data_IF_784899238699
#
_entry.id   IF_784899238699
#
_cell.length_a   1.000
_cell.length_b   1.000
_cell.length_c   1.000
_cell.angle_alpha   90.00
_cell.angle_beta   90.00
_cell.angle_gamma   90.00
#
_symmetry.space_group_name_H-M   'P 1'
#
loop_
_entity.id
_entity.type
_entity.pdbx_description
1 polymer ?
#
# COMPACT_ATOMS: atom_id res chain seq x y z
N UNK A 1 38.86 34.63 26.71
CA UNK A 1 37.71 35.57 27.09
C UNK A 1 36.87 34.37 27.46
N UNK A 2 36.48 35.06 28.65
CA UNK A 2 35.06 34.20 29.01
C UNK A 2 33.67 33.67 28.44
N UNK A 3 33.30 32.59 28.44
CA UNK A 3 32.08 32.81 28.03
C UNK A 3 31.09 32.05 28.72
N UNK A 4 29.63 32.83 28.73
CA UNK A 4 28.54 32.34 30.05
C UNK A 4 27.65 31.65 29.37
N UNK A 5 27.04 30.84 29.50
CA UNK A 5 26.21 29.81 29.10
C UNK A 5 24.66 30.67 29.53
N UNK A 6 23.65 30.57 28.22
CA UNK A 6 22.60 31.42 28.01
C UNK A 6 21.99 31.42 29.75
N UNK A 7 20.56 32.05 29.75
CA UNK A 7 20.00 32.12 31.35
C UNK A 7 18.48 31.94 30.85
N UNK A 8 17.93 31.34 31.64
CA UNK A 8 16.36 31.35 31.43
C UNK A 8 16.19 30.12 30.24
N UNK A 9 16.78 28.97 30.32
CA UNK A 9 16.58 28.42 29.17
C UNK A 9 15.12 27.42 29.45
N UNK A 10 13.92 27.81 28.61
CA UNK A 10 12.90 27.04 28.30
C UNK A 10 12.26 25.83 27.67
N UNK A 11 11.36 25.08 27.72
CA UNK A 11 10.74 24.35 26.80
C UNK A 11 9.15 24.90 27.50
N UNK A 12 8.67 24.86 25.94
CA UNK A 12 7.36 24.88 26.08
C UNK A 12 6.48 24.67 24.81
N UNK A 13 5.65 23.49 24.86
CA UNK A 13 4.71 23.04 24.31
C UNK A 13 3.93 24.15 23.21
N UNK A 14 4.09 24.40 21.92
CA UNK A 14 3.45 25.49 21.65
C UNK A 14 2.41 24.74 20.80
N UNK A 15 2.29 23.44 20.46
CA UNK A 15 1.05 23.09 19.50
C UNK A 15 1.44 21.65 19.44
N UNK A 16 0.47 20.41 18.75
CA UNK A 16 0.57 19.26 19.00
C UNK A 16 1.65 18.61 18.52
N UNK A 17 2.92 18.13 19.27
CA UNK A 17 4.07 17.69 18.53
C UNK A 17 4.88 18.78 18.13
N UNK A 18 4.79 19.74 19.00
CA UNK A 18 5.85 21.19 18.32
C UNK A 18 6.08 21.95 19.75
N UNK A 19 7.12 22.06 20.07
CA UNK A 19 8.21 22.73 21.02
C UNK A 19 8.63 23.60 20.76
N UNK A 20 8.70 24.73 21.70
CA UNK A 20 9.61 26.26 22.09
C UNK A 20 10.50 25.89 22.53
N UNK A 21 11.73 25.74 22.16
CA UNK A 21 13.15 26.37 22.82
C UNK A 21 13.32 27.69 22.95
N UNK A 22 13.10 28.39 24.04
CA UNK A 22 13.97 29.96 24.45
C UNK A 22 14.68 30.24 25.17
N UNK A 23 15.71 30.79 25.16
CA UNK A 23 16.31 31.53 26.22
C UNK A 23 16.85 32.90 26.53
N UNK A 24 17.31 33.20 27.05
CA UNK A 24 18.04 34.75 26.70
C UNK A 24 19.43 34.76 26.98
N UNK A 25 20.16 36.11 26.29
CA UNK A 25 21.40 35.91 26.54
C UNK A 25 22.42 36.27 27.55
N UNK A 26 23.05 35.52 28.42
CA UNK A 26 23.73 36.13 29.62
C UNK A 26 24.07 37.63 29.62
N UNK A 27 23.58 38.13 30.78
CA UNK A 27 23.89 39.02 30.84
C UNK A 27 25.54 40.07 31.48
N UNK A 28 25.99 38.72 31.77
CA UNK A 28 27.49 39.07 32.31
C UNK A 28 27.99 39.08 30.86
N UNK A 29 27.55 38.57 30.01
CA UNK A 29 28.50 38.46 28.70
C UNK A 29 28.91 39.76 27.96
N UNK A 30 30.34 39.54 27.91
CA UNK A 30 31.17 40.79 27.11
C UNK A 30 30.34 40.98 25.76
N UNK A 31 29.92 42.02 25.73
CA UNK A 31 29.32 42.66 24.48
C UNK A 31 30.63 43.01 23.10
N UNK A 32 31.95 42.95 22.86
CA UNK A 32 33.39 43.02 22.52
C UNK A 32 32.80 42.91 20.61
N UNK A 33 33.13 42.95 20.26
CA UNK A 33 33.56 42.46 18.47
C UNK A 33 33.68 41.00 18.24
N UNK A 34 32.43 40.54 18.65
CA UNK A 34 32.24 38.89 19.16
C UNK A 34 31.01 38.74 18.12
N UNK A 35 30.62 37.46 17.22
CA UNK A 35 29.64 37.29 16.84
C UNK A 35 29.21 36.03 17.66
N UNK A 36 27.58 36.85 18.25
CA UNK A 36 27.34 35.41 19.34
C UNK A 36 26.21 34.75 18.68
N UNK A 37 26.17 33.40 18.76
CA UNK A 37 25.65 32.43 18.18
C UNK A 37 25.30 31.29 19.59
N UNK A 38 24.25 30.17 19.56
CA UNK A 38 24.01 29.17 20.55
C UNK A 38 24.22 28.20 19.39
N UNK A 39 24.67 26.81 20.10
CA UNK A 39 24.15 25.80 19.98
C UNK A 39 23.35 25.05 19.97
N UNK A 40 22.62 24.43 20.14
CA UNK A 40 21.62 24.12 20.41
C UNK A 40 21.57 22.02 19.80
N UNK A 41 21.29 21.43 20.85
CA UNK A 41 21.34 20.03 20.93
C UNK A 41 20.30 19.23 21.23
N UNK A 42 19.32 18.62 20.82
CA UNK A 42 18.33 17.90 20.91
C UNK A 42 19.11 16.62 21.74
N UNK A 43 18.78 16.19 22.30
CA UNK A 43 18.92 14.98 23.02
C UNK A 43 18.15 13.39 22.82
N UNK A 44 16.50 14.07 23.03
CA UNK A 44 15.63 13.01 23.18
C UNK A 44 14.28 13.77 22.49
N UNK A 45 13.56 13.16 21.54
CA UNK A 45 13.85 11.91 20.81
C UNK A 45 14.33 11.43 19.36
N UNK A 46 15.00 12.23 18.98
CA UNK A 46 15.64 12.19 17.82
C UNK A 46 16.80 12.74 18.39
N UNK A 47 18.57 12.70 18.30
CA UNK A 47 19.47 13.33 18.11
C UNK A 47 19.63 14.36 17.46
N UNK A 48 19.78 15.94 17.31
CA UNK A 48 19.96 16.77 16.29
C UNK A 48 20.98 17.96 16.93
N UNK A 49 22.06 18.34 15.98
CA UNK A 49 22.97 19.22 16.63
C UNK A 49 22.61 20.76 15.32
N UNK A 50 22.73 21.75 15.87
CA UNK A 50 22.88 22.94 15.11
C UNK A 50 23.11 24.36 15.89
N UNK A 51 23.08 25.40 14.80
CA UNK A 51 23.72 26.58 15.75
C UNK A 51 22.62 27.43 15.09
N UNK A 52 22.74 28.85 16.13
CA UNK A 52 21.41 29.80 15.83
C UNK A 52 21.99 31.44 16.01
N UNK A 53 21.39 31.98 15.53
CA UNK A 53 21.87 33.57 16.25
C UNK A 53 20.38 33.94 17.13
N UNK A 54 19.38 33.24 17.00
CA UNK A 54 18.31 33.42 17.73
C UNK A 54 18.25 32.87 19.07
N UNK A 55 17.39 33.76 19.88
CA UNK A 55 17.70 33.06 21.47
C UNK A 55 16.43 31.79 21.29
N UNK A 56 15.52 31.77 20.57
CA UNK A 56 14.72 30.49 20.35
C UNK A 56 15.02 29.55 19.23
N UNK A 57 14.33 28.45 19.16
CA UNK A 57 13.81 27.64 17.95
C UNK A 57 12.32 26.77 18.05
N UNK A 58 12.04 26.64 17.53
CA UNK A 58 10.74 25.92 17.01
C UNK A 58 11.17 24.02 16.43
N UNK A 59 10.74 23.13 17.11
CA UNK A 59 10.78 22.35 16.73
C UNK A 59 9.54 20.97 16.60
N UNK A 60 9.71 20.42 15.54
CA UNK A 60 8.02 19.46 15.49
C UNK A 60 8.74 18.15 15.61
N UNK A 61 8.54 17.32 16.62
CA UNK A 61 8.66 16.44 17.16
C UNK A 61 7.48 15.61 17.72
N UNK A 62 7.66 14.28 17.96
CA UNK A 62 6.99 13.84 18.90
C UNK A 62 6.86 13.39 20.43
N UNK A 63 6.48 13.97 21.19
CA UNK A 63 6.72 14.53 22.67
C UNK A 63 6.19 13.44 23.62
N UNK A 64 5.13 12.59 23.42
CA UNK A 64 5.08 11.61 24.02
C UNK A 64 5.20 10.80 24.59
N UNK A 65 7.04 10.81 24.80
CA UNK A 65 7.95 10.03 25.52
C UNK A 65 8.70 11.08 26.01
N UNK A 66 8.26 12.59 26.43
CA UNK A 66 8.83 13.78 26.88
C UNK A 66 9.94 14.32 25.46
N UNK A 67 10.78 15.17 25.79
CA UNK A 67 11.84 15.89 24.93
C UNK A 67 12.79 16.32 25.92
N UNK A 68 14.37 16.38 25.46
CA UNK A 68 15.20 17.11 25.98
C UNK A 68 16.49 17.78 25.44
N UNK A 69 16.88 18.78 25.62
CA UNK A 69 17.67 19.38 24.46
C UNK A 69 18.73 20.06 25.46
N UNK A 70 19.54 20.81 25.38
CA UNK A 70 20.55 21.49 25.60
C UNK A 70 21.30 22.69 24.77
N UNK A 71 21.49 23.69 25.47
CA UNK A 71 21.93 24.82 24.00
C UNK A 71 23.39 25.68 25.79
N UNK A 72 23.99 26.06 24.86
CA UNK A 72 25.66 26.80 25.06
C UNK A 72 25.61 27.84 24.37
N UNK A 73 26.25 29.30 24.64
CA UNK A 73 26.72 30.36 23.59
C UNK A 73 27.69 29.78 22.89
N UNK A 74 27.87 30.00 21.81
CA UNK A 74 28.99 29.73 20.61
C UNK A 74 29.45 31.66 20.30
N UNK A 75 31.09 31.84 21.19
CA UNK A 75 31.20 33.35 20.29
C UNK A 75 32.24 32.85 19.45
N UNK A 76 32.15 33.44 18.15
CA UNK A 76 32.52 33.80 16.97
C UNK A 76 33.47 34.95 16.89
N UNK A 77 35.25 34.87 17.05
CA UNK A 77 36.44 36.06 16.66
C UNK A 77 37.12 35.57 15.41
N UNK A 78 37.27 36.08 14.77
CA UNK A 78 37.96 35.50 13.46
C UNK A 78 38.05 34.15 13.04
N UNK A 79 39.02 33.59 13.63
CA UNK A 79 38.40 31.96 13.53
C UNK A 79 38.60 31.38 14.56
N UNK A 80 38.95 31.84 15.87
CA UNK A 80 38.63 31.18 17.26
C UNK A 80 37.09 30.88 17.50
N UNK A 81 37.15 29.73 18.05
CA UNK A 81 35.68 29.54 18.25
C UNK A 81 35.42 29.23 19.60
N UNK A 82 35.33 30.17 20.66
CA UNK A 82 34.98 29.96 21.75
C UNK A 82 33.59 29.58 22.84
N UNK A 83 33.24 28.40 23.55
CA UNK A 83 32.19 28.20 23.91
C UNK A 83 31.71 27.82 25.60
N UNK A 84 30.70 28.48 26.05
CA UNK A 84 29.98 28.15 27.34
C UNK A 84 29.91 26.76 27.62
N UNK A 85 29.64 26.62 28.85
CA UNK A 85 28.96 25.05 29.68
C UNK A 85 27.49 24.75 29.06
N UNK A 86 26.96 24.07 28.99
CA UNK A 86 25.79 23.58 28.49
C UNK A 86 24.94 23.72 29.54
N UNK A 87 23.66 24.21 28.88
CA UNK A 87 22.57 24.24 30.25
C UNK A 87 21.41 23.34 29.02
N UNK A 88 20.88 22.49 30.69
CA UNK A 88 19.92 21.72 29.80
C UNK A 88 18.49 21.73 30.19
N UNK A 89 17.72 21.22 29.52
CA UNK A 89 16.37 21.12 30.28
C UNK A 89 15.30 19.83 29.76
N UNK A 90 14.51 19.42 30.11
CA UNK A 90 13.73 18.34 29.80
C UNK A 90 12.14 18.44 30.03
N UNK A 91 11.63 18.26 29.32
CA UNK A 91 10.07 17.93 29.26
C UNK A 91 9.81 16.79 29.39
N UNK A 92 9.37 16.23 30.84
CA UNK A 92 8.85 15.02 31.38
C UNK A 92 7.65 14.74 30.19
N UNK A 93 7.32 13.12 29.96
CA UNK A 93 6.57 12.54 29.64
C UNK A 93 5.03 13.01 30.15
N UNK A 94 3.82 12.91 29.06
CA UNK A 94 2.68 12.70 29.64
C UNK A 94 2.40 11.50 30.78
N UNK A 95 1.21 11.88 31.73
CA UNK A 95 1.04 10.53 32.52
C UNK A 95 0.26 9.50 31.54
N UNK A 96 0.52 8.50 32.32
CA UNK A 96 0.27 7.16 31.46
C UNK A 96 1.06 6.28 31.80
N UNK A 97 0.52 4.68 31.94
CA UNK A 97 1.26 3.77 31.99
C UNK A 97 1.80 3.41 30.44
N UNK A 98 3.17 2.80 30.13
CA UNK A 98 3.17 2.76 27.80
C UNK A 98 1.90 1.26 28.03
N UNK A 99 1.56 0.58 28.23
CA UNK A 99 0.77 0.10 28.13
C UNK A 99 -0.32 -0.03 27.79
N UNK A 100 -1.23 1.27 28.15
CA UNK A 100 -2.04 1.71 28.10
C UNK A 100 -1.89 3.10 26.23
N UNK A 101 -1.37 2.74 26.22
CA UNK A 101 -1.04 3.40 24.97
C UNK A 101 -1.23 2.76 23.48
N UNK A 102 -2.24 3.78 22.93
CA UNK A 102 -2.49 2.91 21.14
C UNK A 102 -1.23 2.43 20.31
N UNK A 103 -1.19 1.23 19.89
CA UNK A 103 -0.02 0.28 19.13
C UNK A 103 -0.94 0.78 17.56
N UNK A 104 0.03 0.22 16.66
CA UNK A 104 0.18 0.26 14.90
C UNK A 104 -1.10 1.25 14.70
N UNK A 105 -0.70 2.68 14.99
CA UNK A 105 -0.77 3.36 14.08
C UNK A 105 -0.78 3.44 12.57
N UNK A 106 -2.05 3.57 11.84
CA UNK A 106 -1.23 3.22 10.31
C UNK A 106 -2.18 4.74 9.57
N UNK A 107 -2.08 5.75 8.85
CA UNK A 107 -2.66 6.76 8.39
C UNK A 107 -2.32 6.11 7.10
N UNK A 108 -3.56 6.76 6.04
CA UNK A 108 -3.42 7.35 4.84
C UNK A 108 -4.35 8.06 4.25
N UNK A 109 -3.55 9.24 3.59
CA UNK A 109 -4.06 9.77 2.70
C UNK A 109 -4.35 9.71 1.21
N UNK A 110 -5.79 10.53 0.51
CA UNK A 110 -6.12 10.36 -0.54
C UNK A 110 -6.53 11.78 -1.14
N UNK A 111 -6.03 11.93 -2.51
CA UNK A 111 -6.64 13.31 -2.82
C UNK A 111 -7.79 12.91 -4.25
N UNK A 112 -9.00 14.17 -3.57
CA UNK A 112 -10.20 13.48 -4.04
C UNK A 112 -10.19 14.57 -5.19
N UNK A 113 -11.29 14.23 -6.08
CA UNK A 113 -11.85 14.88 -7.50
C UNK A 113 -11.95 16.38 -7.22
N UNK A 114 -12.20 16.49 -6.44
CA UNK A 114 -12.38 18.00 -5.53
C UNK A 114 -11.00 18.73 -5.40
N UNK A 115 -9.62 17.64 -5.75
CA UNK A 115 -8.32 18.47 -4.68
C UNK A 115 -7.84 19.23 -4.06
N UNK A 116 -9.11 18.37 -2.93
CA UNK A 116 -9.00 18.05 -0.98
C UNK A 116 -8.24 16.54 -0.91
N UNK A 117 -7.59 16.82 -0.03
CA UNK A 117 -7.17 15.55 0.71
C UNK A 117 -8.35 14.82 1.94
N UNK A 118 -8.70 13.69 1.65
CA UNK A 118 -8.96 13.00 2.46
C UNK A 118 -7.76 12.30 3.68
N UNK A 119 -8.24 11.85 4.62
CA UNK A 119 -7.09 11.63 6.05
C UNK A 119 -8.11 10.42 6.62
N UNK A 120 -7.50 9.52 6.24
CA UNK A 120 -7.89 7.77 7.19
C UNK A 120 -7.05 7.14 7.82
N UNK A 121 -7.12 6.99 9.28
CA UNK A 121 -6.27 6.57 10.36
C UNK A 121 -6.82 5.39 10.79
N UNK A 122 -6.23 4.69 11.45
CA UNK A 122 -6.20 3.04 12.23
C UNK A 122 -5.72 2.91 13.37
N UNK A 123 -5.80 2.53 14.24
CA UNK A 123 -4.98 2.44 15.19
C UNK A 123 -5.61 0.93 15.96
N UNK A 124 -4.66 0.14 17.15
CA UNK A 124 -4.86 -0.91 18.20
C UNK A 124 -5.23 -0.21 19.17
N UNK A 125 -6.58 -0.44 20.38
CA UNK A 125 -5.93 -0.34 21.90
C UNK A 125 -4.86 -0.84 22.38
N UNK A 126 -4.27 -0.03 23.44
CA UNK A 126 -3.39 -0.74 24.33
C UNK A 126 -3.44 -2.08 25.16
N UNK A 127 -2.32 -2.89 25.15
CA UNK A 127 -3.13 -4.58 25.61
C UNK A 127 -3.51 -4.23 26.67
N UNK A 128 -2.86 -3.00 28.20
CA UNK A 128 -3.44 -2.35 29.11
C UNK A 128 -4.39 -1.52 29.09
N UNK A 129 -4.97 -0.84 28.32
CA UNK A 129 -5.76 0.04 28.18
C UNK A 129 -7.09 -0.48 29.18
N UNK A 130 -7.56 -0.10 29.87
CA UNK A 130 -9.05 -0.45 30.11
C UNK A 130 -10.07 -0.63 29.26
N UNK A 131 -11.04 -1.44 29.21
CA UNK A 131 -12.14 -1.71 28.24
C UNK A 131 -13.00 -0.36 28.06
N UNK A 132 -13.34 0.42 29.59
CA UNK A 132 -13.86 1.46 28.97
C UNK A 132 -13.06 2.57 28.29
N UNK A 133 -11.92 2.52 27.87
CA UNK A 133 -11.11 3.71 27.41
C UNK A 133 -11.93 4.16 26.09
N UNK A 134 -12.07 5.21 25.99
CA UNK A 134 -12.21 6.35 25.21
C UNK A 134 -11.33 6.90 24.04
N UNK A 135 -10.99 6.93 22.96
CA UNK A 135 -9.60 7.36 22.04
C UNK A 135 -10.31 8.70 21.23
N UNK A 136 -9.21 9.62 21.18
CA UNK A 136 -10.04 10.87 20.22
C UNK A 136 -8.07 11.29 19.50
N UNK A 137 -8.70 11.57 18.30
CA UNK A 137 -7.45 11.53 17.91
C UNK A 137 -7.51 12.62 17.06
N UNK A 138 -6.40 13.42 17.18
CA UNK A 138 -6.50 15.13 16.26
C UNK A 138 -5.15 14.82 15.62
N UNK A 139 -5.20 14.92 13.93
CA UNK A 139 -4.41 15.68 13.09
C UNK A 139 -4.07 17.46 13.35
N UNK A 140 -2.78 17.74 12.79
CA UNK A 140 -1.78 19.04 12.52
C UNK A 140 -1.29 18.91 11.25
N UNK A 141 -1.52 19.82 10.27
CA UNK A 141 -1.29 20.26 9.15
C UNK A 141 -0.64 21.45 9.49
N UNK A 142 0.57 21.85 9.65
CA UNK A 142 1.24 23.14 9.65
C UNK A 142 0.52 23.73 10.87
N UNK A 143 -0.37 24.99 10.93
CA UNK A 143 -0.83 26.05 12.06
C UNK A 143 -2.02 25.35 12.49
N UNK A 144 -2.95 24.41 11.48
CA UNK A 144 -4.14 24.04 12.06
C UNK A 144 -4.23 22.61 12.43
N UNK A 145 -4.61 22.81 13.14
CA UNK A 145 -5.03 21.39 14.47
C UNK A 145 -6.48 21.15 14.19
N UNK A 146 -7.03 19.68 14.08
CA UNK A 146 -8.50 19.69 14.21
C UNK A 146 -8.90 18.32 14.68
N UNK A 147 -9.94 17.99 15.51
CA UNK A 147 -10.30 16.66 16.12
C UNK A 147 -10.67 15.73 14.77
N UNK A 148 -10.95 14.71 15.38
CA UNK A 148 -11.76 13.88 14.76
C UNK A 148 -13.03 13.74 15.00
N UNK A 149 -14.14 13.85 13.89
CA UNK A 149 -15.78 13.76 14.57
C UNK A 149 -16.36 12.39 13.64
N UNK A 150 -15.46 11.72 12.83
CA UNK A 150 -16.38 10.39 12.31
C UNK A 150 -15.46 9.05 12.47
N UNK A 151 -15.76 8.40 13.58
CA UNK A 151 -15.10 7.60 13.95
C UNK A 151 -16.20 6.14 13.99
N UNK A 152 -14.93 5.30 13.82
CA UNK A 152 -15.37 3.20 13.25
C UNK A 152 -14.83 3.16 15.02
N UNK A 153 -15.88 2.18 15.15
CA UNK A 153 -15.82 1.72 16.65
C UNK A 153 -15.35 -0.06 17.21
N UNK A 154 -14.72 -0.56 17.83
CA UNK A 154 -14.63 -1.95 17.80
C UNK A 154 -16.05 -2.36 18.65
N UNK A 155 -15.46 -3.64 18.97
CA UNK A 155 -16.93 -4.69 20.07
C UNK A 155 -17.15 -3.35 21.22
N UNK A 156 -15.95 -3.17 21.93
CA UNK A 156 -15.82 -2.19 23.41
C UNK A 156 -16.54 -1.23 22.78
N UNK A 157 -16.80 -0.69 21.71
CA UNK A 157 -16.83 0.76 21.78
C UNK A 157 -16.01 1.67 21.66
N UNK A 158 -15.11 1.34 21.59
CA UNK A 158 -13.87 1.92 21.62
C UNK A 158 -13.71 2.74 20.37
N UNK A 159 -13.09 4.17 20.04
CA UNK A 159 -12.65 4.40 18.63
C UNK A 159 -11.53 4.03 18.47
N UNK A 160 -11.24 2.97 17.15
CA UNK A 160 -10.53 2.15 16.43
C UNK A 160 -9.71 2.86 14.91
N UNK A 161 -10.95 3.69 14.45
CA UNK A 161 -10.70 4.19 12.78
C UNK A 161 -11.10 5.41 13.28
N UNK A 162 -10.51 6.38 12.42
CA UNK A 162 -10.47 7.86 11.91
C UNK A 162 -10.74 8.20 10.56
N UNK A 163 -11.84 9.13 10.31
CA UNK A 163 -11.87 9.85 8.62
C UNK A 163 -12.38 11.09 9.05
N UNK A 164 -11.61 11.44 8.47
CA UNK A 164 -11.35 12.80 7.65
C UNK A 164 -12.01 12.98 6.56
N UNK A 165 -12.92 13.72 5.96
CA UNK A 165 -13.66 13.65 4.65
C UNK A 165 -12.59 14.84 3.77
N UNK A 166 -12.42 15.90 4.05
CA UNK A 166 -11.88 17.11 3.92
C UNK A 166 -11.11 17.38 5.08
N UNK A 167 -9.34 17.68 4.34
CA UNK A 167 -8.55 18.15 5.58
C UNK A 167 -8.19 19.63 4.60
N UNK A 168 -7.48 20.19 5.87
CA UNK A 168 -6.42 21.46 5.30
C UNK A 168 -5.49 20.89 4.56
N UNK A 169 -5.24 19.95 4.30
CA UNK A 169 -3.53 19.60 3.95
C UNK A 169 -3.74 20.25 2.44
N UNK A 170 -2.48 20.40 2.14
CA UNK A 170 -2.25 20.82 1.08
C UNK A 170 -1.57 20.05 -0.04
N UNK A 171 -2.47 19.12 -1.05
CA UNK A 171 -1.97 18.59 -1.96
C UNK A 171 -0.28 18.58 -2.38
N UNK A 172 -0.16 20.32 -2.72
CA UNK A 172 0.69 20.41 -3.90
C UNK A 172 2.14 21.09 -3.17
N UNK A 173 1.94 20.01 -1.69
CA UNK A 173 3.46 21.07 -0.58
C UNK A 173 3.87 19.30 -0.65
N UNK A 174 5.26 19.40 -0.67
CA UNK A 174 5.75 17.90 -0.50
C UNK A 174 6.86 18.03 0.25
N UNK A 175 6.60 16.58 0.86
CA UNK A 175 8.06 16.78 2.37
C UNK A 175 7.54 17.50 3.69
N UNK A 176 6.61 17.89 3.71
CA UNK A 176 6.02 18.78 4.82
C UNK A 176 4.98 17.04 5.67
N UNK A 177 5.30 17.62 7.17
CA UNK A 177 4.92 16.76 8.17
C UNK A 177 3.30 16.68 8.71
N UNK A 178 2.23 15.21 8.44
CA UNK A 178 1.22 15.52 9.07
C UNK A 178 1.60 14.74 10.64
N UNK A 179 0.99 15.90 11.75
CA UNK A 179 1.20 15.06 12.72
C UNK A 179 0.31 14.28 13.17
N UNK A 180 0.10 13.61 13.99
CA UNK A 180 -1.29 12.44 14.58
C UNK A 180 -1.23 12.44 15.74
N UNK A 181 -1.99 12.61 16.38
CA UNK A 181 -2.21 12.76 18.17
C UNK A 181 -3.39 12.09 18.44
N UNK A 182 -2.91 10.55 19.33
CA UNK A 182 -4.32 10.23 19.94
C UNK A 182 -4.15 10.34 21.39
N UNK A 183 -5.04 10.60 21.47
CA UNK A 183 -5.14 10.70 23.40
C UNK A 183 -6.23 9.77 23.93
N UNK A 184 -6.27 9.33 25.34
CA UNK A 184 -7.76 8.93 25.75
C UNK A 184 -7.90 8.97 27.00
N UNK A 185 -9.00 8.87 26.96
CA UNK A 185 -9.59 8.55 28.52
C UNK A 185 -10.12 7.46 29.46
N UNK A 186 -10.00 7.31 30.63
CA UNK A 186 -10.85 6.25 30.97
C UNK A 186 -11.15 6.48 32.84
N UNK A 187 -11.94 5.96 32.88
CA UNK A 187 -12.47 6.02 34.79
C UNK A 187 -11.20 5.55 35.27
N UNK A 188 -10.50 4.55 34.71
CA UNK A 188 -9.83 3.68 36.14
C UNK A 188 -8.34 3.74 36.11
N UNK A 189 -7.45 4.37 34.30
CA UNK A 189 -6.47 4.91 33.93
C UNK A 189 -6.25 5.88 33.52
N UNK A 190 -5.13 6.45 33.70
CA UNK A 190 -4.44 7.50 32.69
C UNK A 190 -4.10 7.06 31.37
N UNK A 191 -4.56 7.28 30.31
CA UNK A 191 -4.13 6.42 29.22
C UNK A 191 -2.84 7.42 28.69
N UNK A 192 -1.76 7.03 28.28
CA UNK A 192 -0.95 7.85 27.92
C UNK A 192 -0.69 7.66 25.97
N UNK A 193 -0.80 9.09 25.90
CA UNK A 193 -1.12 9.24 24.90
C UNK A 193 -0.06 9.35 23.66
N UNK A 194 -0.31 9.14 22.47
CA UNK A 194 0.68 9.21 21.30
C UNK A 194 0.60 9.62 20.00
N UNK A 195 1.96 10.09 19.89
CA UNK A 195 1.80 10.54 18.28
C UNK A 195 3.03 10.27 17.53
N UNK A 196 2.51 10.58 16.43
CA UNK A 196 3.34 10.41 14.76
C UNK A 196 3.56 11.48 14.44
N UNK A 197 4.53 11.53 13.52
CA UNK A 197 4.76 12.59 12.31
C UNK A 197 5.18 11.40 11.67
N UNK A 198 3.94 11.99 10.18
CA UNK A 198 4.17 11.23 8.96
C UNK A 198 4.36 11.97 7.76
N UNK A 199 5.58 11.79 7.12
CA UNK A 199 5.87 12.68 5.81
C UNK A 199 4.92 12.60 5.05
N UNK A 200 3.96 13.78 4.16
CA UNK A 200 2.76 13.13 3.58
C UNK A 200 2.32 12.71 2.74
N UNK A 201 3.85 12.51 1.57
CA UNK A 201 4.19 11.62 0.50
C UNK A 201 4.01 10.43 0.84
N UNK A 202 5.21 9.42 1.98
CA UNK A 202 4.81 8.23 2.42
C UNK A 202 3.53 8.03 2.74
N UNK A 203 2.59 8.63 3.45
CA UNK A 203 1.09 7.81 3.78
C UNK A 203 -0.05 8.24 2.59
N UNK A 204 0.61 8.77 1.24
CA UNK A 204 -0.16 9.12 0.41
C UNK A 204 -0.21 7.87 -0.55
N UNK A 205 -1.67 7.19 -0.64
CA UNK A 205 -1.97 5.89 -1.43
C UNK A 205 -2.81 7.12 -3.00
N UNK A 206 -2.16 6.69 -3.74
CA UNK A 206 -1.84 7.40 -5.59
C UNK A 206 -3.21 6.99 -5.82
N UNK A 207 -3.94 8.18 -6.90
CA UNK A 207 -5.26 7.55 -7.61
C UNK A 207 -5.01 6.25 -8.44
N UNK A 208 -5.74 5.87 -8.38
CA UNK A 208 -6.21 4.61 -10.30
C UNK A 208 -5.21 5.43 -10.92
N UNK A 209 -4.86 5.00 -12.14
CA UNK A 209 -4.94 6.01 -13.70
C UNK A 209 -6.11 5.80 -14.51
N UNK A 210 -6.32 6.97 -15.06
CA UNK A 210 -7.75 7.06 -15.31
C UNK A 210 -8.09 6.88 -16.83
N UNK A 211 -9.08 6.95 -17.72
CA UNK A 211 -9.29 6.10 -18.99
C UNK A 211 -8.30 5.33 -19.53
N UNK A 212 -8.16 4.36 -18.95
CA UNK A 212 -7.44 3.56 -19.36
C UNK A 212 -7.91 2.41 -20.77
N UNK A 213 -7.32 2.70 -21.82
CA UNK A 213 -7.91 2.02 -22.78
C UNK A 213 -6.79 1.17 -23.56
N UNK A 214 -7.29 0.08 -24.06
CA UNK A 214 -6.44 -0.63 -24.50
C UNK A 214 -6.62 -1.80 -25.14
N UNK A 215 -6.66 -1.68 -26.79
CA UNK A 215 -7.05 -2.07 -27.86
C UNK A 215 -5.58 -3.24 -28.58
N UNK A 216 -6.23 -4.01 -29.57
CA UNK A 216 -4.90 -4.52 -30.38
C UNK A 216 -5.13 -4.54 -32.03
N UNK A 217 -3.81 -3.57 -32.51
CA UNK A 217 -3.64 -3.06 -34.29
C UNK A 217 -2.59 -4.01 -34.54
N UNK A 218 -2.81 -4.99 -35.27
CA UNK A 218 -2.36 -6.39 -36.09
C UNK A 218 -2.11 -7.31 -35.04
N UNK A 219 -0.72 -7.12 -34.63
CA UNK A 219 -0.37 -8.28 -33.80
C UNK A 219 0.51 -7.27 -32.18
N UNK A 220 0.36 -6.19 -32.17
CA UNK A 220 0.63 -5.05 -31.20
C UNK A 220 -0.36 -4.59 -29.85
N UNK A 221 -0.32 -4.91 -29.25
CA UNK A 221 -1.01 -4.50 -28.24
C UNK A 221 -0.62 -3.14 -27.51
N UNK A 222 -1.66 -2.48 -27.82
CA UNK A 222 -1.69 -0.69 -27.26
C UNK A 222 -2.65 -0.44 -26.06
N UNK A 223 -1.95 -0.07 -25.18
CA UNK A 223 -2.26 0.39 -23.77
C UNK A 223 -1.77 2.31 -23.95
N UNK A 224 -3.00 2.86 -23.59
CA UNK A 224 -3.03 4.18 -23.18
C UNK A 224 -3.48 4.50 -21.68
N UNK A 225 -3.52 5.40 -20.90
CA UNK A 225 -3.98 6.15 -20.07
C UNK A 225 -3.96 7.45 -19.58
N UNK A 226 -4.76 8.30 -19.24
CA UNK A 226 -4.40 9.28 -18.08
C UNK A 226 -3.68 9.52 -16.96
N UNK A 227 -2.75 10.36 -16.25
CA UNK A 227 -2.26 10.08 -14.98
C UNK A 227 -3.18 10.21 -14.45
N UNK A 228 -2.98 10.02 -13.21
CA UNK A 228 -3.77 9.98 -11.48
C UNK A 228 -4.32 11.04 -11.05
N UNK A 229 -5.50 11.30 -10.72
CA UNK A 229 -5.39 12.65 -10.34
C UNK A 229 -4.92 13.05 -8.74
N UNK A 230 -4.30 14.13 -9.24
CA UNK A 230 -3.32 14.66 -8.49
C UNK A 230 -2.67 16.14 -9.44
N UNK A 231 -1.95 16.85 -8.23
CA UNK A 231 -1.56 18.39 -8.83
C UNK A 231 -0.45 18.15 -9.33
N UNK A 232 0.36 16.88 -9.18
CA UNK A 232 1.69 16.52 -10.05
C UNK A 232 1.32 16.56 -11.27
N UNK A 233 2.78 16.80 -12.46
CA UNK A 233 2.70 16.68 -13.24
C UNK A 233 2.85 15.23 -13.95
N UNK A 234 2.50 14.62 -15.18
CA UNK A 234 2.53 13.31 -16.35
C UNK A 234 4.21 12.48 -15.82
N UNK A 235 4.86 13.20 -15.82
CA UNK A 235 6.62 12.93 -15.32
C UNK A 235 7.04 12.16 -14.03
N UNK A 236 6.54 12.37 -12.87
CA UNK A 236 5.84 12.42 -11.68
C UNK A 236 5.71 10.83 -11.26
N UNK A 237 5.14 10.23 -11.78
CA UNK A 237 4.16 8.79 -12.47
C UNK A 237 5.21 7.71 -12.95
N UNK A 238 5.24 6.75 -12.05
CA UNK A 238 5.95 5.50 -12.70
C UNK A 238 4.45 4.18 -12.54
N UNK A 239 4.22 3.38 -13.60
CA UNK A 239 3.06 2.63 -13.70
C UNK A 239 4.17 1.67 -13.51
N UNK A 240 2.99 0.01 -12.99
CA UNK A 240 3.09 -1.42 -13.14
C UNK A 240 2.10 -1.80 -13.64
N UNK A 241 2.33 -2.26 -14.98
CA UNK A 241 1.33 -2.82 -15.89
C UNK A 241 1.35 -4.48 -15.84
N UNK A 242 0.42 -4.97 -15.61
CA UNK A 242 0.02 -6.29 -14.94
C UNK A 242 -0.28 -6.81 -16.55
N UNK A 243 0.23 -7.67 -16.91
CA UNK A 243 -0.59 -8.76 -17.95
C UNK A 243 -0.38 -9.87 -17.85
N UNK A 244 -1.53 -10.67 -18.03
CA UNK A 244 -1.63 -12.22 -17.85
C UNK A 244 -2.47 -12.67 -19.36
N UNK A 245 -1.46 -14.23 -19.65
CA UNK A 245 -1.91 -14.81 -20.82
C UNK A 245 -2.62 -15.78 -20.37
N UNK A 246 -4.10 -16.17 -20.88
CA UNK A 246 -4.82 -16.99 -19.91
C UNK A 246 -4.74 -18.30 -20.62
N UNK A 247 -4.10 -18.23 -21.77
CA UNK A 247 -3.78 -19.98 -22.92
C UNK A 247 -2.56 -20.22 -22.17
N UNK A 248 -1.57 -19.81 -21.32
CA UNK A 248 -0.34 -19.96 -21.57
C UNK A 248 0.08 -20.02 -19.37
N UNK A 249 -1.22 -19.52 -18.92
CA UNK A 249 -0.72 -19.33 -17.55
C UNK A 249 0.33 -17.89 -17.06
N UNK A 250 0.52 -17.12 -18.15
CA UNK A 250 2.10 -16.65 -18.01
C UNK A 250 1.62 -15.30 -17.19
N UNK A 251 2.37 -14.83 -16.29
CA UNK A 251 1.99 -13.75 -15.66
C UNK A 251 3.12 -12.26 -15.47
N UNK A 252 3.34 -11.60 -15.85
CA UNK A 252 4.22 -10.84 -16.18
C UNK A 252 3.66 -9.21 -15.56
N UNK A 253 4.73 -8.63 -14.64
CA UNK A 253 4.82 -7.25 -14.41
C UNK A 253 5.71 -6.16 -15.13
N UNK A 254 5.77 -5.17 -15.87
CA UNK A 254 6.01 -4.26 -16.42
C UNK A 254 6.18 -3.18 -16.11
N UNK A 255 7.74 -2.28 -15.39
CA UNK A 255 7.55 -1.19 -15.15
C UNK A 255 7.93 -0.10 -16.37
N UNK A 256 6.56 1.10 -16.32
CA UNK A 256 6.43 1.94 -17.41
C UNK A 256 6.67 3.60 -16.71
N UNK A 257 7.43 4.25 -17.72
CA UNK A 257 7.56 5.70 -16.82
C UNK A 257 6.63 6.86 -18.13
N UNK A 258 5.82 6.32 -18.86
CA UNK A 258 4.97 6.60 -19.87
C UNK A 258 3.69 6.52 -19.34
N UNK A 259 2.91 7.45 -20.16
CA UNK A 259 1.37 6.80 -20.20
C UNK A 259 0.39 6.50 -21.53
N UNK A 260 1.57 5.51 -22.02
CA UNK A 260 1.39 5.04 -23.34
C UNK A 260 2.13 4.05 -23.18
N UNK A 261 1.84 2.43 -24.12
CA UNK A 261 2.39 1.54 -23.85
C UNK A 261 2.25 0.07 -24.90
N UNK A 262 3.42 -0.27 -25.80
CA UNK A 262 3.17 -0.90 -27.01
C UNK A 262 4.26 -1.86 -26.80
N UNK A 263 3.39 -3.45 -26.59
CA UNK A 263 3.97 -4.28 -26.92
C UNK A 263 3.54 -5.52 -27.70
N UNK A 264 4.25 -6.46 -28.68
CA UNK A 264 4.14 -7.48 -29.09
C UNK A 264 3.55 -8.86 -28.49
N UNK A 265 2.05 -9.03 -28.86
CA UNK A 265 1.71 -10.10 -28.12
C UNK A 265 1.45 -11.43 -29.39
N UNK A 266 0.72 -12.72 -29.09
CA UNK A 266 0.55 -13.68 -29.28
C UNK A 266 -1.00 -13.09 -29.80
N UNK A 267 -1.59 -12.59 -30.37
CA UNK A 267 -3.28 -12.62 -30.94
C UNK A 267 -3.46 -13.91 -31.00
N UNK A 268 -3.86 -14.81 -30.61
CA UNK A 268 -4.13 -16.53 -30.62
C UNK A 268 -4.69 -16.66 -29.34
N UNK A 269 -4.03 -15.75 -28.04
CA UNK A 269 -4.15 -16.04 -26.91
C UNK A 269 -5.45 -14.85 -25.89
N UNK A 270 -5.95 -14.90 -25.28
CA UNK A 270 -6.83 -13.82 -24.38
C UNK A 270 -5.73 -13.34 -23.05
N UNK A 271 -5.92 -11.81 -23.24
CA UNK A 271 -5.02 -11.67 -21.87
C UNK A 271 -5.79 -10.93 -21.37
N UNK A 272 -5.98 -10.74 -19.65
CA UNK A 272 -6.04 -9.84 -18.94
C UNK A 272 -4.86 -8.82 -18.19
N UNK A 273 -5.80 -7.55 -18.40
CA UNK A 273 -4.25 -6.76 -18.12
C UNK A 273 -4.98 -5.58 -16.79
N UNK A 274 -4.14 -5.18 -16.18
CA UNK A 274 -4.61 -3.86 -15.07
C UNK A 274 -3.26 -3.20 -14.96
N UNK A 275 -3.17 -1.81 -14.87
CA UNK A 275 -2.41 -0.79 -14.96
C UNK A 275 -2.26 -0.12 -13.14
N UNK A 276 -1.41 0.36 -12.54
CA UNK A 276 -1.49 1.02 -11.38
C UNK A 276 -0.42 1.86 -11.41
N UNK A 277 -1.00 3.00 -10.33
CA UNK A 277 0.41 4.22 -10.13
C UNK A 277 1.03 3.80 -9.04
N UNK A 278 2.23 4.78 -8.87
CA UNK A 278 2.83 5.48 -7.89
C UNK A 278 3.65 7.09 -8.58
N UNK A 279 4.25 7.30 -6.83
CA UNK A 279 5.53 8.39 -7.66
C UNK A 279 6.60 7.67 -7.75
N UNK A 280 7.45 8.82 -8.62
CA UNK A 280 8.91 7.98 -9.04
C UNK A 280 9.84 9.18 -8.55
N UNK A 281 9.90 10.75 -9.13
CA UNK A 281 11.02 11.61 -9.48
C UNK A 281 10.36 12.67 -8.55
N UNK A 282 9.59 12.93 -8.63
CA UNK A 282 8.75 14.36 -7.66
C UNK A 282 8.93 14.42 -6.57
N UNK A 283 9.01 13.05 -5.66
CA UNK A 283 8.19 12.73 -4.03
C UNK A 283 8.44 11.52 -4.18
N UNK A 284 9.09 11.51 -2.50
CA UNK A 284 8.88 9.69 -1.82
C UNK A 284 8.24 9.01 -2.07
N UNK A 285 8.11 7.54 -3.04
CA UNK A 285 7.24 6.50 -3.31
C UNK A 285 6.39 6.48 -1.31
N UNK A 286 5.09 6.66 -2.07
CA UNK A 286 4.03 6.40 -1.64
C UNK A 286 3.86 4.84 -1.56
N UNK A 287 2.30 4.98 -1.18
CA UNK A 287 1.66 3.69 -1.49
C UNK A 287 0.82 3.79 -2.87
N UNK A 288 1.18 2.59 -2.99
CA UNK A 288 0.64 2.12 -4.89
C UNK A 288 -0.87 2.38 -4.66
N UNK A 289 -1.21 3.00 -5.90
CA UNK A 289 -2.47 2.71 -6.13
C UNK A 289 -3.04 1.49 -6.24
N UNK A 290 -5.03 1.34 -6.45
CA UNK A 290 -5.15 0.02 -6.06
C UNK A 290 -4.86 -0.09 -8.10
N UNK A 291 -4.92 -1.42 -8.51
CA UNK A 291 -5.30 -1.70 -9.87
C UNK A 291 -6.57 -1.59 -10.57
N UNK A 292 -6.25 -1.04 -11.66
CA UNK A 292 -7.25 -0.72 -12.45
C UNK A 292 -8.73 -1.78 -12.88
N UNK A 293 -9.53 -1.56 -13.08
CA UNK A 293 -10.50 -2.71 -13.53
C UNK A 293 -9.71 -3.13 -14.73
N UNK A 294 -10.11 -4.97 -14.53
CA UNK A 294 -9.25 -6.02 -15.48
C UNK A 294 -10.23 -5.54 -17.10
N UNK A 295 -9.10 -5.25 -17.76
CA UNK A 295 -9.59 -5.26 -19.48
C UNK A 295 -8.87 -6.51 -20.14
N UNK A 296 -9.65 -7.17 -21.02
CA UNK A 296 -9.80 -8.25 -21.49
C UNK A 296 -9.44 -7.74 -23.21
N UNK A 297 -8.25 -8.56 -23.55
CA UNK A 297 -8.25 -8.17 -25.02
C UNK A 297 -7.82 -9.57 -25.60
N UNK A 298 -8.20 -9.75 -26.92
CA UNK A 298 -7.46 -11.41 -27.81
C UNK A 298 -8.85 -11.77 -27.97
N UNK A 299 -8.63 -13.04 -28.37
CA UNK A 299 -9.88 -13.94 -28.76
C UNK A 299 -9.50 -15.31 -27.73
N UNK A 300 -10.62 -15.76 -27.34
CA UNK A 300 -10.72 -17.03 -27.04
C UNK A 300 -10.92 -17.71 -28.22
N UNK A 301 -9.99 -18.63 -28.81
CA UNK A 301 -10.05 -19.77 -29.58
C UNK A 301 -11.01 -20.48 -28.41
N UNK A 302 -12.23 -19.97 -29.14
CA UNK A 302 -13.32 -21.61 -28.77
C UNK A 302 -13.21 -22.83 -29.24
N UNK A 303 -12.75 -23.86 -28.34
CA UNK A 303 -12.32 -25.23 -29.50
C UNK A 303 -13.25 -25.15 -29.98
N UNK A 304 -13.06 -25.49 -31.10
CA UNK A 304 -13.80 -25.43 -32.19
C UNK A 304 -15.08 -26.98 -31.80
N UNK A 305 -16.16 -25.70 -31.68
CA UNK A 305 -17.31 -26.53 -31.40
C UNK A 305 -17.78 -27.22 -32.35
N UNK A 306 -17.17 -27.62 -33.69
CA UNK A 306 -17.51 -28.40 -34.87
C UNK A 306 -16.84 -29.65 -34.13
N UNK A 307 -15.90 -29.71 -33.82
CA UNK A 307 -14.64 -30.69 -33.24
C UNK A 307 -15.45 -31.32 -32.39
N UNK A 308 -15.96 -30.69 -30.96
CA UNK A 308 -16.40 -31.17 -29.88
C UNK A 308 -17.72 -31.85 -30.56
N UNK A 309 -18.88 -31.39 -31.46
CA UNK A 309 -19.99 -31.72 -31.82
C UNK A 309 -19.26 -33.48 -33.01
N UNK A 310 -18.56 -33.10 -34.03
CA UNK A 310 -17.81 -34.12 -34.29
C UNK A 310 -17.74 -35.77 -33.44
N UNK A 311 -17.29 -35.08 -32.44
CA UNK A 311 -16.40 -36.49 -31.07
C UNK A 311 -17.83 -36.90 -30.41
N UNK A 312 -18.84 -35.69 -30.28
CA UNK A 312 -20.27 -36.33 -29.83
C UNK A 312 -21.22 -37.30 -30.69
N UNK A 313 -20.99 -37.00 -31.80
CA UNK A 313 -21.59 -37.41 -32.64
C UNK A 313 -20.99 -39.17 -33.34
N UNK A 314 -19.46 -39.08 -33.10
CA UNK A 314 -18.67 -39.98 -32.76
C UNK A 314 -18.78 -41.54 -32.17
N UNK A 315 -18.97 -40.34 -30.89
CA UNK A 315 -19.61 -41.72 -29.98
C UNK A 315 -20.40 -41.68 -29.72
N UNK A 316 -21.73 -40.86 -29.89
CA UNK A 316 -23.04 -41.47 -30.23
C UNK A 316 -23.38 -42.96 -31.17
N UNK A 317 -22.94 -42.79 -32.91
CA UNK A 317 -22.78 -43.42 -33.43
C UNK A 317 -22.24 -44.98 -33.03
N UNK A 318 -21.11 -44.60 -32.43
CA UNK A 318 -20.34 -46.29 -31.75
C UNK A 318 -21.71 -46.75 -30.59
N UNK A 319 -21.94 -46.24 -30.20
CA UNK A 319 -23.08 -46.31 -28.82
C UNK A 319 -24.00 -47.62 -29.56
N UNK A 320 -24.87 -46.07 -30.49
CA UNK A 320 -25.88 -47.13 -31.29
C UNK A 320 -25.50 -48.67 -32.21
N UNK A 321 -24.38 -48.36 -32.36
CA UNK A 321 -23.57 -49.64 -33.16
C UNK A 321 -23.99 -50.88 -32.21
N UNK A 322 -23.14 -50.56 -31.36
CA UNK A 322 -23.13 -51.35 -29.74
C UNK A 322 -24.08 -52.13 -29.35
N UNK A 323 -25.30 -50.98 -29.20
CA UNK A 323 -26.60 -51.83 -28.54
C UNK A 323 -27.11 -52.44 -29.27
N UNK A 324 -27.59 -52.28 -31.22
CA UNK A 324 -27.79 -53.06 -32.13
C UNK A 324 -27.11 -54.16 -32.43
N UNK A 325 -25.94 -54.52 -32.55
CA UNK A 325 -24.98 -55.71 -32.03
C UNK A 325 -25.16 -56.93 -30.99
N UNK A 326 -25.59 -55.64 -29.70
CA UNK A 326 -26.23 -56.74 -28.69
C UNK A 326 -27.68 -56.85 -28.36
N UNK A 327 -28.65 -56.55 -29.01
CA UNK A 327 -29.93 -56.69 -29.40
C UNK A 327 -29.73 -57.67 -30.55
N UNK A 328 -28.96 -57.78 -31.65
CA UNK A 328 -29.29 -58.70 -32.93
C UNK A 328 -28.16 -60.04 -32.72
N UNK A 329 -27.46 -60.13 -31.46
CA UNK A 329 -27.47 -61.02 -30.82
C UNK A 329 -27.80 -61.92 -29.40
N UNK A 330 -28.89 -60.91 -28.68
CA UNK A 330 -29.50 -61.54 -27.92
C UNK A 330 -31.17 -61.73 -28.65
N UNK A 331 -31.57 -61.25 -29.87
CA UNK A 331 -32.36 -61.89 -30.56
C UNK A 331 -32.37 -63.06 -31.64
N UNK A 332 -31.34 -63.58 -31.58
CA UNK A 332 -30.69 -64.50 -32.74
C UNK A 332 -31.28 -64.07 -34.36
N UNK A 333 -31.12 -62.84 -34.41
CA UNK A 333 -31.24 -62.31 -35.77
C UNK A 333 -30.39 -62.79 -36.69
N UNK A 334 -28.87 -62.70 -36.08
CA UNK A 334 -27.92 -63.08 -36.66
C UNK A 334 -28.00 -64.90 -37.38
N UNK A 335 -28.81 -65.70 -37.13
CA UNK A 335 -29.01 -66.59 -37.61
C UNK A 335 -29.66 -66.43 -39.11
N UNK A 336 -30.79 -65.53 -38.81
CA UNK A 336 -31.25 -65.30 -39.67
C UNK A 336 -31.07 -64.66 -40.94
N UNK A 337 -30.09 -63.85 -40.68
CA UNK A 337 -29.20 -62.88 -41.51
C UNK A 337 -28.22 -63.50 -41.98
N UNK A 338 -27.64 -64.83 -41.79
CA UNK A 338 -26.70 -65.25 -42.30
C UNK A 338 -26.93 -66.90 -42.07
N UNK A 339 -27.72 -67.84 -42.53
CA UNK A 339 -28.04 -69.22 -41.95
C UNK A 339 -26.65 -70.20 -42.26
N UNK A 340 -26.42 -70.83 -41.50
CA UNK A 340 -25.08 -71.59 -41.68
C UNK A 340 -25.36 -72.45 -43.03
N UNK A 341 -23.72 -72.48 -44.07
CA UNK A 341 -24.00 -72.84 -45.42
C UNK A 341 -24.03 -74.54 -45.25
N UNK A 342 -25.30 -74.82 -45.81
CA UNK A 342 -25.58 -76.28 -45.24
C UNK A 342 -24.21 -77.39 -46.09
N UNK A 343 -24.14 -78.37 -45.43
CA UNK A 343 -23.08 -79.16 -45.17
C UNK A 343 -23.19 -80.11 -46.39
N UNK A 344 -22.41 -80.10 -46.91
CA UNK A 344 -23.12 -81.33 -48.72
C UNK A 344 -22.62 -82.27 -48.62
N UNK A 345 -23.59 -82.91 -48.49
CA UNK A 345 -23.48 -84.47 -48.99
C UNK A 345 -22.39 -85.79 -49.17
N UNK A 346 -22.02 -85.94 -48.37
CA UNK A 346 -20.88 -86.49 -49.06
C UNK A 346 -21.33 -87.96 -49.72
N UNK A 347 -21.10 -88.24 -51.07
CA UNK A 347 -21.70 -89.02 -52.27
C UNK A 347 -20.40 -89.94 -52.59
N UNK A 348 -19.49 -90.18 -51.68
CA UNK A 348 -18.30 -90.71 -52.34
C UNK A 348 -18.34 -91.90 -50.95
N UNK A 349 -18.30 -92.92 -51.62
CA UNK A 349 -17.83 -94.24 -50.45
C UNK A 349 -16.43 -94.09 -50.56
N UNK A 350 -15.97 -94.82 -49.30
CA UNK A 350 -14.44 -94.68 -48.91
C UNK A 350 -13.59 -95.79 -49.44
N UNK A 351 -12.89 -95.70 -50.35
CA UNK A 351 -11.97 -96.88 -51.11
C UNK A 351 -11.04 -97.65 -50.33
N UNK A 352 -10.79 -97.16 -48.80
CA UNK A 352 -9.93 -97.71 -48.21
C UNK A 352 -10.52 -98.11 -46.90
N UNK A 353 -10.39 -99.40 -46.92
CA UNK A 353 -10.51 -99.40 -44.95
C UNK A 353 -9.06 -99.34 -44.80
N UNK A 354 -8.84 -98.75 -43.17
CA UNK A 354 -8.08 -99.14 -42.80
C UNK A 354 -7.98 -99.55 -41.22
N UNK A 355 -8.23 -100.40 -40.83
CA UNK A 355 -8.00 -101.37 -39.66
C UNK A 355 -6.75 -101.31 -38.81
N UNK A 356 -6.63 -100.56 -38.38
CA UNK A 356 -5.49 -100.81 -37.21
C UNK A 356 -5.95 -100.36 -36.30
N UNK A 357 -5.51 -100.95 -35.02
CA UNK A 357 -6.50 -101.62 -33.29
C UNK A 357 -5.99 -99.83 -32.84
#
# INVERSE_FOLDING_TARGET
>A
VQVFPPVNFTLTVSALAQVLLHWKPNPNQEQKNYTIRYDVEILSPVPEEYDTKKTYSIRTVALHNGFSARVRTLLLHNDLQMRSDWVKEKLLPPPGAPETSVTNLSCVTRITISSTVSLHCTWLPGQGAPEDTEYFLFYRYETHTEECQNYIKDRWNRNTECRFSVTRIDPEEVDKHIVIHINGSSKYAAIKPFQQLFNQNAIEKVNVPRNVTVFLEQNDLLATWEKPISPFPKECFEYEFYLFNLKSDNKQILKISSNDFRLRIDVTSRYSIQIRANHHICCTRGFWSDWSEIIYVGQTKLENPIAWILAVLCVSTSCTFLLVAIICKLNHVWSKLFPPIPTPSNKFRDPFPNDYE
#
